data_IF_649570064572
#
_entry.id   IF_649570064572
#
_cell.length_a   1.000
_cell.length_b   1.000
_cell.length_c   1.000
_cell.angle_alpha   90.00
_cell.angle_beta   90.00
_cell.angle_gamma   90.00
#
_symmetry.space_group_name_H-M   'P 1'
#
loop_
_entity.id
_entity.type
_entity.pdbx_description
1 polymer ?
#
# COMPACT_ATOMS: atom_id res chain seq x y z
N UNK A 1 13.64 -4.67 1.38
CA UNK A 1 14.32 -4.70 0.34
C UNK A 1 15.24 -6.20 1.23
N UNK A 2 15.90 -7.48 0.36
CA UNK A 2 16.35 -8.53 0.93
C UNK A 2 17.41 -8.48 1.57
N UNK A 3 17.99 -7.12 1.94
CA UNK A 3 19.33 -7.12 3.20
C UNK A 3 20.65 -6.90 1.95
N UNK A 4 19.52 -6.73 0.56
CA UNK A 4 21.00 -7.00 -0.59
C UNK A 4 21.22 -5.32 -0.37
N UNK A 5 22.55 -5.17 -0.49
CA UNK A 5 23.18 -3.58 -0.34
C UNK A 5 22.87 -2.97 -1.69
N UNK A 6 22.26 -2.37 -1.94
CA UNK A 6 21.70 -2.11 -2.90
C UNK A 6 22.65 -0.59 -3.33
N UNK A 7 23.64 -0.19 -2.70
CA UNK A 7 24.45 0.86 -2.76
C UNK A 7 25.47 0.03 -3.60
N UNK A 8 26.19 -1.53 -3.56
CA UNK A 8 27.19 -1.63 -4.25
C UNK A 8 26.61 -2.33 -5.94
N UNK A 9 25.46 -1.90 -6.34
CA UNK A 9 24.98 -2.43 -7.80
C UNK A 9 24.27 -1.30 -8.21
N UNK A 10 24.49 0.29 -7.58
CA UNK A 10 24.09 1.51 -8.47
C UNK A 10 25.43 2.18 -8.48
N UNK A 11 25.38 2.74 -9.24
CA UNK A 11 26.77 3.49 -9.89
C UNK A 11 26.52 4.82 -9.90
N UNK A 12 26.83 5.89 -9.11
CA UNK A 12 26.59 7.10 -9.52
C UNK A 12 27.54 7.68 -10.84
N UNK A 13 27.25 7.99 -11.68
CA UNK A 13 28.02 8.38 -12.53
C UNK A 13 27.97 9.74 -12.74
N UNK A 14 29.70 10.55 -12.49
CA UNK A 14 30.22 11.79 -12.11
C UNK A 14 29.81 12.61 -13.25
N UNK A 15 29.78 12.25 -14.32
CA UNK A 15 29.57 12.58 -15.93
C UNK A 15 28.10 13.63 -16.01
N UNK A 16 27.18 12.17 -16.26
CA UNK A 16 25.72 12.49 -16.25
C UNK A 16 24.82 12.48 -15.17
N UNK A 17 25.41 12.82 -13.85
CA UNK A 17 24.86 12.56 -12.55
C UNK A 17 23.67 12.23 -12.39
N UNK A 18 23.69 10.64 -13.08
CA UNK A 18 22.47 9.51 -13.15
C UNK A 18 22.88 8.32 -12.29
N UNK A 19 22.03 8.38 -11.48
CA UNK A 19 22.16 6.84 -10.84
C UNK A 19 21.54 5.93 -11.91
N UNK A 20 22.57 4.71 -12.40
CA UNK A 20 21.86 3.39 -12.95
C UNK A 20 22.51 2.02 -12.00
N UNK A 21 21.55 1.73 -12.25
CA UNK A 21 22.27 -0.34 -11.84
C UNK A 21 22.91 -0.58 -13.22
N UNK A 22 24.44 -0.58 -12.69
CA UNK A 22 25.65 -1.34 -13.72
C UNK A 22 25.35 -2.78 -13.51
N UNK A 23 24.64 -3.52 -12.68
CA UNK A 23 25.04 -4.62 -12.89
C UNK A 23 23.42 -5.22 -14.14
N UNK A 24 23.72 -6.10 -14.62
CA UNK A 24 22.42 -6.45 -15.58
C UNK A 24 21.82 -7.60 -14.84
N UNK A 25 22.40 -8.90 -14.37
CA UNK A 25 22.14 -9.73 -13.46
C UNK A 25 20.94 -9.24 -12.08
N UNK A 26 21.58 -8.02 -11.66
CA UNK A 26 20.95 -7.37 -10.70
C UNK A 26 19.59 -7.07 -11.34
N UNK A 27 19.89 -5.81 -12.28
CA UNK A 27 18.58 -5.20 -12.69
C UNK A 27 17.60 -6.12 -13.56
N UNK A 28 17.74 -7.61 -14.09
CA UNK A 28 17.10 -8.44 -14.30
C UNK A 28 16.26 -9.13 -12.85
N UNK A 29 16.77 -9.18 -11.69
CA UNK A 29 16.45 -9.76 -11.07
C UNK A 29 15.19 -8.57 -10.04
N UNK A 30 15.69 -7.10 -10.19
CA UNK A 30 14.77 -6.62 -9.84
C UNK A 30 13.83 -6.44 -10.42
N UNK A 31 13.86 -6.95 -11.82
CA UNK A 31 12.05 -6.67 -12.51
C UNK A 31 11.24 -7.98 -12.12
N UNK A 32 12.38 -8.75 -12.31
CA UNK A 32 11.35 -10.11 -12.01
C UNK A 32 10.46 -10.23 -10.30
N UNK A 33 11.33 -9.36 -9.37
CA UNK A 33 11.02 -9.26 -8.33
C UNK A 33 9.49 -8.70 -8.00
N UNK A 34 10.00 -7.33 -8.84
CA UNK A 34 8.70 -6.54 -9.00
C UNK A 34 7.47 -6.79 -9.71
N UNK A 35 7.41 -7.89 -11.09
CA UNK A 35 6.64 -8.26 -11.04
C UNK A 35 6.08 -9.52 -10.88
N UNK A 36 6.92 -10.97 -10.31
CA UNK A 36 6.29 -12.00 -9.75
C UNK A 36 5.94 -11.69 -8.51
N UNK A 37 7.38 -11.03 -7.47
CA UNK A 37 6.41 -10.86 -6.13
C UNK A 37 5.45 -9.93 -5.26
N UNK A 38 5.99 -8.79 -5.75
CA UNK A 38 4.82 -7.44 -5.97
C UNK A 38 3.55 -7.27 -6.27
N UNK A 39 3.60 -8.10 -7.85
CA UNK A 39 2.33 -8.35 -8.49
C UNK A 39 1.59 -9.46 -8.99
N UNK A 40 2.17 -10.23 -9.29
CA UNK A 40 1.83 -11.84 -9.59
C UNK A 40 1.09 -12.40 -8.22
N UNK A 41 2.08 -12.75 -7.26
CA UNK A 41 1.91 -13.19 -6.20
C UNK A 41 0.47 -12.75 -5.34
N UNK A 42 0.56 -11.33 -5.20
CA UNK A 42 -1.08 -10.88 -4.09
C UNK A 42 -1.92 -10.76 -4.83
N UNK A 43 -2.16 -10.61 -6.15
CA UNK A 43 -3.57 -10.96 -7.38
C UNK A 43 -3.60 -12.30 -7.54
N UNK A 44 -3.10 -13.24 -7.21
CA UNK A 44 -3.17 -14.62 -7.52
C UNK A 44 -4.02 -14.80 -5.96
N UNK A 45 -3.13 -14.45 -5.18
CA UNK A 45 -3.83 -14.99 -3.83
C UNK A 45 -5.65 -14.01 -3.23
N UNK A 46 -5.22 -12.69 -3.67
CA UNK A 46 -6.77 -12.29 -3.89
C UNK A 46 -7.26 -12.55 -4.73
N UNK A 47 -7.38 -13.49 -5.78
CA UNK A 47 -8.17 -13.56 -6.67
C UNK A 47 -8.43 -14.75 -5.70
N UNK A 48 -7.89 -15.64 -5.61
CA UNK A 48 -8.07 -17.31 -5.21
C UNK A 48 -9.05 -16.96 -3.35
N UNK A 49 -8.51 -16.24 -2.63
CA UNK A 49 -9.12 -15.69 -1.12
C UNK A 49 -10.32 -15.19 -1.44
N UNK A 50 -10.61 -14.75 -2.47
CA UNK A 50 -11.68 -13.30 -3.43
C UNK A 50 -12.84 -14.11 -3.47
N UNK A 51 -12.40 -15.50 -4.35
CA UNK A 51 -13.30 -16.90 -4.79
C UNK A 51 -14.13 -17.75 -3.90
N UNK A 52 -12.67 -17.95 -3.46
CA UNK A 52 -13.30 -18.91 -2.01
C UNK A 52 -14.67 -18.01 -1.38
N UNK A 53 -14.02 -16.51 -0.71
CA UNK A 53 -15.10 -16.16 0.03
C UNK A 53 -15.97 -15.37 -0.57
N UNK A 54 -16.20 -15.59 -2.06
CA UNK A 54 -17.75 -15.44 -3.10
C UNK A 54 -18.44 -16.47 -2.79
N UNK A 55 -17.42 -17.95 -2.85
CA UNK A 55 -18.66 -18.99 -2.82
C UNK A 55 -19.19 -19.12 -1.32
N UNK A 56 -18.15 -18.77 -0.61
CA UNK A 56 -19.08 -19.31 1.37
C UNK A 56 -19.95 -17.98 1.36
N UNK A 57 -19.76 -17.11 0.42
CA UNK A 57 -21.30 -16.13 0.59
C UNK A 57 -22.38 -16.49 0.23
N UNK A 58 -21.76 -17.29 -0.98
CA UNK A 58 -23.39 -17.72 -2.05
C UNK A 58 -24.27 -19.26 -1.64
N UNK A 59 -23.03 -20.01 -0.46
CA UNK A 59 -23.77 -20.96 0.30
C UNK A 59 -24.17 -20.78 1.61
N UNK A 60 -23.93 -19.65 1.92
CA UNK A 60 -24.10 -19.44 3.70
C UNK A 60 -25.10 -17.90 3.46
N UNK A 61 -26.14 -17.81 3.02
CA UNK A 61 -27.13 -16.99 2.91
C UNK A 61 -28.03 -17.17 3.91
N UNK A 62 -28.18 -18.20 4.77
CA UNK A 62 -28.77 -18.38 6.21
C UNK A 62 -28.70 -18.03 7.30
N UNK A 63 -27.22 -17.52 7.33
CA UNK A 63 -26.70 -17.31 9.01
C UNK A 63 -25.81 -15.79 8.92
N UNK A 64 -26.36 -15.06 9.97
CA UNK A 64 -26.29 -13.61 10.50
C UNK A 64 -24.98 -13.41 10.52
N UNK A 65 -23.79 -13.69 9.72
CA UNK A 65 -22.55 -13.17 9.33
C UNK A 65 -21.94 -12.09 8.17
N UNK A 66 -23.22 -12.29 7.74
CA UNK A 66 -22.82 -11.41 6.64
C UNK A 66 -22.29 -9.88 6.51
N UNK A 67 -22.46 -9.01 7.44
CA UNK A 67 -21.67 -8.02 7.83
C UNK A 67 -20.02 -8.28 7.80
N UNK A 68 -19.49 -9.00 8.04
CA UNK A 68 -17.95 -9.48 8.03
C UNK A 68 -17.49 -9.43 7.04
N UNK A 69 -18.18 -10.74 6.02
CA UNK A 69 -17.61 -11.05 4.89
C UNK A 69 -18.03 -10.23 3.56
N UNK A 70 -19.25 -9.50 3.67
CA UNK A 70 -18.96 -8.19 3.16
C UNK A 70 -18.18 -7.13 3.25
N UNK A 71 -17.38 -6.99 4.48
CA UNK A 71 -16.49 -5.91 4.81
C UNK A 71 -14.97 -6.05 4.09
N UNK A 72 -14.52 -7.55 4.25
CA UNK A 72 -13.65 -8.23 3.74
C UNK A 72 -13.74 -8.11 2.18
N UNK A 73 -14.76 -8.60 1.46
CA UNK A 73 -14.73 -8.68 0.05
C UNK A 73 -14.60 -6.90 -0.38
N UNK A 74 -15.03 -5.94 0.17
CA UNK A 74 -15.12 -4.68 -0.13
C UNK A 74 -13.59 -4.41 -0.02
N UNK A 75 -12.85 -4.74 0.95
CA UNK A 75 -11.22 -4.64 1.24
C UNK A 75 -10.47 -4.78 -0.25
N UNK A 76 -10.74 -6.30 -0.01
CA UNK A 76 -9.85 -6.89 -1.52
C UNK A 76 -10.50 -6.27 -2.81
N UNK A 77 -11.83 -5.68 -2.89
CA UNK A 77 -11.63 -5.14 -4.30
C UNK A 77 -11.31 -3.54 -4.56
N UNK A 78 -10.87 -2.79 -3.06
CA UNK A 78 -10.32 -1.57 -3.43
C UNK A 78 -9.33 -1.97 -3.13
N UNK A 79 -8.14 -2.91 -2.50
CA UNK A 79 -6.73 -2.94 -2.88
C UNK A 79 -6.65 -3.62 -4.38
N UNK A 80 -7.17 -4.66 -5.05
CA UNK A 80 -7.63 -4.66 -6.42
C UNK A 80 -7.01 -3.80 -7.34
N UNK A 81 -8.34 -2.20 -6.99
CA UNK A 81 -8.24 -1.30 -7.61
C UNK A 81 -6.74 -0.49 -7.12
N UNK A 82 -6.30 -0.50 -5.87
CA UNK A 82 -4.99 0.05 -5.55
C UNK A 82 -4.22 -0.71 -6.39
N UNK A 83 -3.55 -1.90 -6.72
CA UNK A 83 -2.42 -2.32 -7.65
C UNK A 83 -2.89 -2.72 -8.59
N UNK A 84 -4.17 -2.04 -9.55
CA UNK A 84 -3.18 -1.98 -10.95
C UNK A 84 -2.60 -0.90 -11.85
N UNK A 85 -2.21 0.25 -10.93
CA UNK A 85 -1.43 1.30 -11.46
C UNK A 85 -0.21 0.49 -11.26
N UNK A 86 0.29 -0.13 -10.10
CA UNK A 86 1.45 -0.34 -9.40
C UNK A 86 2.04 -1.53 -10.95
N UNK A 87 1.12 -1.79 -11.33
CA UNK A 87 1.59 -3.32 -12.61
C UNK A 87 1.63 -2.28 -13.59
N UNK A 88 1.65 -1.70 -13.81
CA UNK A 88 1.99 -0.16 -14.93
C UNK A 88 3.38 -0.06 -14.68
N UNK A 89 3.93 0.34 -13.86
CA UNK A 89 5.34 1.10 -13.15
C UNK A 89 5.84 -0.08 -13.80
N UNK A 90 5.55 -1.53 -13.28
CA UNK A 90 6.50 -3.27 -13.63
C UNK A 90 6.21 -3.08 -14.99
N UNK A 91 5.57 -2.89 -15.88
CA UNK A 91 5.92 -2.77 -16.95
C UNK A 91 6.83 -1.82 -17.88
N UNK A 92 6.63 -0.86 -17.68
CA UNK A 92 7.14 0.70 -17.68
C UNK A 92 9.21 0.24 -17.16
N UNK A 93 9.10 -0.54 -16.61
CA UNK A 93 10.28 -0.83 -16.09
C UNK A 93 11.01 -1.95 -16.86
N UNK A 94 10.29 -3.04 -17.51
CA UNK A 94 10.72 -3.88 -18.26
C UNK A 94 10.76 -3.69 -19.77
N UNK A 95 10.13 -2.33 -19.82
CA UNK A 95 10.65 -1.75 -21.25
C UNK A 95 11.75 -0.84 -20.91
N UNK A 96 12.12 -0.44 -20.17
CA UNK A 96 13.49 0.22 -19.66
C UNK A 96 14.48 -0.52 -19.70
N UNK A 97 14.31 -1.93 -18.98
CA UNK A 97 15.43 -3.10 -19.81
C UNK A 97 15.51 -3.64 -21.35
N UNK A 98 14.77 -4.02 -21.61
CA UNK A 98 14.49 -4.28 -23.04
C UNK A 98 15.16 -3.24 -24.16
N UNK A 99 14.61 -2.01 -24.09
CA UNK A 99 15.37 -0.88 -24.61
C UNK A 99 16.61 -0.45 -24.17
N UNK A 100 17.31 -0.72 -23.38
CA UNK A 100 18.49 -0.58 -22.58
C UNK A 100 19.96 -0.33 -23.82
N UNK A 101 20.00 -1.51 -24.52
CA UNK A 101 21.07 -1.35 -25.23
C UNK A 101 20.45 -1.09 -26.93
N UNK A 102 19.47 0.06 -27.41
CA UNK A 102 19.05 0.33 -28.14
C UNK A 102 19.38 2.16 -27.97
N UNK A 103 20.12 2.78 -28.91
CA UNK A 103 19.80 4.51 -29.42
C UNK A 103 19.01 4.90 -29.07
N UNK A 104 18.37 5.74 -28.14
CA UNK A 104 17.37 6.33 -27.69
C UNK A 104 17.61 8.32 -28.30
N UNK A 105 16.44 8.55 -29.14
CA UNK A 105 16.41 9.70 -29.82
C UNK A 105 16.02 10.72 -28.04
N UNK A 106 16.98 12.40 -28.03
CA UNK A 106 16.56 12.76 -26.98
C UNK A 106 15.11 13.14 -27.12
N UNK A 107 14.01 13.25 -27.56
CA UNK A 107 12.66 13.26 -27.67
C UNK A 107 12.06 11.94 -26.86
N UNK A 108 12.52 11.16 -27.38
CA UNK A 108 12.26 9.94 -26.76
C UNK A 108 12.62 10.04 -25.15
N UNK A 109 13.68 9.89 -24.86
CA UNK A 109 14.62 10.32 -23.77
C UNK A 109 13.71 11.08 -22.75
N UNK A 110 12.99 12.27 -23.06
CA UNK A 110 12.30 13.05 -22.33
C UNK A 110 10.68 11.99 -22.08
N UNK A 111 10.14 11.54 -22.92
CA UNK A 111 9.08 10.96 -22.99
C UNK A 111 8.92 10.02 -21.79
N UNK A 112 10.06 9.11 -22.17
CA UNK A 112 10.78 8.23 -21.13
C UNK A 112 10.56 8.66 -19.78
N UNK A 113 11.25 9.85 -19.53
CA UNK A 113 11.06 9.94 -18.21
C UNK A 113 10.26 10.90 -18.10
N UNK A 114 9.26 11.29 -18.33
CA UNK A 114 8.25 12.02 -17.82
C UNK A 114 7.24 10.61 -17.80
N UNK A 115 6.93 9.69 -18.47
CA UNK A 115 5.98 8.76 -18.21
C UNK A 115 6.84 7.72 -16.76
N UNK A 116 8.06 7.87 -16.54
CA UNK A 116 9.06 7.22 -14.94
C UNK A 116 8.19 8.15 -14.11
N UNK A 117 8.26 9.40 -14.34
CA UNK A 117 8.15 10.11 -13.07
C UNK A 117 6.86 9.92 -12.93
N UNK A 118 5.53 10.29 -13.68
CA UNK A 118 4.02 9.72 -13.26
C UNK A 118 4.06 8.57 -12.29
N UNK A 119 4.91 7.09 -12.60
CA UNK A 119 4.47 6.06 -12.63
C UNK A 119 4.79 5.95 -11.27
N UNK A 120 6.53 6.49 -10.87
CA UNK A 120 7.18 6.43 -9.71
C UNK A 120 6.03 7.31 -8.54
N UNK A 121 5.17 8.67 -8.92
CA UNK A 121 4.50 9.14 -7.95
C UNK A 121 3.15 8.39 -7.87
N UNK A 122 2.79 7.73 -8.94
CA UNK A 122 1.34 6.94 -8.59
C UNK A 122 2.15 5.40 -7.84
N UNK A 123 3.19 5.08 -7.59
CA UNK A 123 3.32 3.87 -6.81
C UNK A 123 3.95 4.65 -5.44
N UNK A 124 4.56 5.48 -4.82
CA UNK A 124 3.90 6.69 -3.61
C UNK A 124 2.75 6.91 -3.43
N UNK A 125 1.61 6.89 -3.93
CA UNK A 125 0.70 7.05 -3.79
C UNK A 125 -0.26 5.43 -3.17
N UNK A 126 0.24 4.45 -4.47
CA UNK A 126 -0.18 3.04 -3.64
C UNK A 126 0.54 2.64 -2.04
N UNK A 127 1.81 2.78 -2.07
CA UNK A 127 2.17 2.03 -0.70
C UNK A 127 1.63 3.29 0.44
N UNK A 128 1.33 4.95 0.57
CA UNK A 128 0.64 6.07 1.00
C UNK A 128 -0.54 5.32 1.53
N UNK A 129 -1.44 5.22 0.38
CA UNK A 129 -2.90 4.79 0.54
C UNK A 129 -2.67 3.20 0.84
N UNK A 130 -2.15 2.22 0.83
CA UNK A 130 -2.34 0.43 1.29
C UNK A 130 -2.13 1.03 2.79
N UNK A 131 -0.69 1.41 3.33
CA UNK A 131 -1.26 1.79 4.55
C UNK A 131 -2.33 2.35 5.24
N UNK A 132 -2.87 3.54 4.59
CA UNK A 132 -3.96 4.35 5.09
C UNK A 132 -5.23 3.40 5.20
N UNK A 133 -5.42 2.26 4.05
CA UNK A 133 -6.45 1.65 4.00
C UNK A 133 -6.49 0.60 5.12
N UNK A 134 -5.18 0.11 4.94
CA UNK A 134 -5.15 -1.16 6.53
C UNK A 134 -5.67 -0.82 7.45
N UNK A 135 -4.94 1.01 7.44
CA UNK A 135 -5.50 1.56 8.81
C UNK A 135 -6.93 2.02 9.28
N UNK A 136 -8.06 2.32 7.91
CA UNK A 136 -9.05 2.74 8.28
C UNK A 136 -10.36 1.48 7.68
N UNK A 137 -9.82 0.88 6.98
CA UNK A 137 -10.45 -0.81 6.77
C UNK A 137 -10.70 -1.51 8.01
N UNK A 138 -9.48 -1.92 9.01
CA UNK A 138 -9.89 -2.39 10.27
C UNK A 138 -11.00 -1.85 11.12
N UNK A 139 -12.16 -2.53 11.26
CA UNK A 139 -13.19 -2.39 12.34
C UNK A 139 -12.16 -2.27 13.90
N UNK A 140 -11.45 -3.16 13.96
CA UNK A 140 -11.13 -3.45 15.12
C UNK A 140 -10.28 -2.07 15.57
N UNK A 141 -9.49 -1.42 14.80
CA UNK A 141 -8.79 -0.27 14.55
C UNK A 141 -9.81 1.43 15.00
N UNK A 142 -10.70 1.01 14.24
CA UNK A 142 -11.53 2.47 13.93
C UNK A 142 -12.72 2.46 15.31
N UNK A 143 -12.72 1.04 15.63
CA UNK A 143 -13.27 1.00 17.28
C UNK A 143 -12.47 1.24 18.51
N UNK A 144 -11.14 0.63 18.55
CA UNK A 144 -10.20 0.65 19.32
C UNK A 144 -9.71 2.58 19.64
N UNK A 145 -9.49 3.19 18.52
CA UNK A 145 -9.20 4.36 18.08
C UNK A 145 -10.42 5.60 18.55
N UNK A 146 -11.44 5.34 18.16
CA UNK A 146 -12.71 5.96 18.35
C UNK A 146 -13.13 5.71 20.46
N UNK A 147 -13.00 4.61 21.02
CA UNK A 147 -12.92 4.39 21.93
C UNK A 147 -11.56 5.04 23.11
N UNK A 148 -10.73 5.05 22.65
CA UNK A 148 -9.65 5.99 23.03
C UNK A 148 -10.03 7.23 23.06
N UNK A 149 -10.39 8.09 21.91
CA UNK A 149 -10.63 9.40 21.75
C UNK A 149 -12.60 9.71 22.42
N UNK A 150 -13.34 8.86 22.68
CA UNK A 150 -14.18 9.29 23.61
C UNK A 150 -13.56 9.26 24.96
N UNK A 151 -12.96 8.31 25.47
CA UNK A 151 -12.60 8.56 26.87
C UNK A 151 -11.26 9.05 27.23
N UNK A 152 -10.63 10.09 26.27
CA UNK A 152 -9.97 11.58 26.42
C UNK A 152 -10.99 12.34 26.31
N UNK A 153 -11.99 12.63 25.56
CA UNK A 153 -13.26 13.16 25.68
C UNK A 153 -13.90 13.56 26.62
N UNK A 154 -14.44 12.15 28.12
CA UNK A 154 -14.58 12.79 29.09
C UNK A 154 -13.63 12.19 29.70
N UNK A 155 -12.85 11.98 29.89
CA UNK A 155 -11.54 12.02 30.93
C UNK A 155 -11.35 13.40 31.18
N UNK A 156 -11.15 14.49 30.13
CA UNK A 156 -11.41 16.07 29.94
C UNK A 156 -12.72 16.48 31.17
N UNK A 157 -13.80 15.54 31.07
CA UNK A 157 -15.58 16.45 31.37
C UNK A 157 -15.25 15.81 32.78
N UNK A 158 -14.31 15.61 33.63
CA UNK A 158 -14.60 15.22 35.36
C UNK A 158 -14.65 16.69 35.67
N UNK A 159 -15.87 16.87 36.21
CA UNK A 159 -16.81 17.86 37.11
C UNK A 159 -15.90 18.82 38.30
N UNK A 160 -16.35 20.24 38.01
CA UNK A 160 -15.43 20.69 39.55
C UNK A 160 -16.14 19.47 41.19
N UNK A 161 -15.49 19.51 41.61
CA UNK A 161 -15.71 18.16 42.76
C UNK A 161 -16.84 19.75 43.81
N UNK A 162 -17.95 19.61 43.60
CA UNK A 162 -18.93 20.29 44.29
C UNK A 162 -18.52 19.78 46.02
N UNK A 163 -17.41 20.74 46.91
CA UNK A 163 -17.55 20.76 47.88
C UNK A 163 -18.70 21.02 48.96
N UNK A 164 -19.20 20.20 49.50
CA UNK A 164 -20.64 20.57 49.98
C UNK A 164 -20.20 20.92 51.90
N UNK A 165 -20.43 21.88 52.14
CA UNK A 165 -19.92 22.66 52.89
C UNK A 165 -21.02 21.47 54.25
N UNK A 166 -19.99 20.99 55.24
CA UNK A 166 -20.21 20.03 56.63
C UNK A 166 -20.38 21.60 57.38
N UNK A 167 -21.81 21.75 57.52
CA UNK A 167 -22.63 22.60 58.80
C UNK A 167 -22.77 21.58 60.23
N UNK A 168 -22.07 22.37 60.60
CA UNK A 168 -21.46 21.43 62.48
C UNK A 168 -22.19 22.79 63.14
N UNK A 169 -23.59 22.08 63.40
CA UNK A 169 -24.47 22.33 64.39
C UNK A 169 -23.91 22.35 65.68
N UNK A 170 -23.48 22.97 66.70
CA UNK A 170 -23.29 22.98 67.88
C UNK A 170 -24.01 24.46 68.65
#
# INVERSE_FOLDING_TARGET
>A
MHGIPTLVFYDISPITNTCAITNAVFAVYFAIYQIGFNCIIPITIMVVFGYLAYRNIQTTIALSEQQADRQLMRMIIIQAVLISPYSVFGINYVYGLITAGMKKDADRLYKEGFALTVFNLTNYFFFTGSCYMFLICSSRFRRATKDRLLFWKNANRIAPVTQNTLTINK
#
